data_IF_605143796570
#
_entry.id   IF_605143796570
#
_cell.length_a   1.000
_cell.length_b   1.000
_cell.length_c   1.000
_cell.angle_alpha   90.00
_cell.angle_beta   90.00
_cell.angle_gamma   90.00
#
_symmetry.space_group_name_H-M   'P 1'
#
loop_
_entity.id
_entity.type
_entity.pdbx_description
1 polymer ?
#
# COMPACT_ATOMS: atom_id res chain seq x y z
N UNK A 1 -6.79 16.10 19.52
CA UNK A 1 -7.83 14.99 18.91
C UNK A 1 -7.21 15.05 17.28
N UNK A 2 -6.63 16.67 16.76
CA UNK A 2 -6.37 16.12 15.10
C UNK A 2 -5.25 15.59 14.57
N UNK A 3 -4.28 15.79 15.39
CA UNK A 3 -2.82 14.67 15.68
C UNK A 3 -3.20 13.03 15.59
N UNK A 4 -4.00 12.71 16.23
CA UNK A 4 -4.64 11.37 16.25
C UNK A 4 -5.03 10.84 15.29
N UNK A 5 -6.17 11.54 14.26
CA UNK A 5 -6.71 11.55 13.04
C UNK A 5 -5.58 11.89 12.18
N UNK A 6 -4.98 12.41 12.51
CA UNK A 6 -4.02 12.44 10.99
C UNK A 6 -2.56 11.35 10.98
N UNK A 7 -2.44 10.76 12.23
CA UNK A 7 -1.40 9.92 12.16
C UNK A 7 -2.27 8.62 11.85
N UNK A 8 -3.05 8.30 12.42
CA UNK A 8 -4.03 6.93 12.46
C UNK A 8 -4.93 7.02 10.89
N UNK A 9 -5.28 7.83 9.93
CA UNK A 9 -5.32 7.81 8.61
C UNK A 9 -3.63 8.20 7.92
N UNK A 10 -2.73 8.41 8.14
CA UNK A 10 -1.10 8.24 7.58
C UNK A 10 -1.11 6.81 7.54
N UNK A 11 -1.39 5.97 8.38
CA UNK A 11 -0.92 4.84 9.00
C UNK A 11 -1.84 3.78 8.24
N UNK A 12 -3.05 4.27 7.96
CA UNK A 12 -4.04 3.48 6.82
C UNK A 12 -3.82 3.25 5.80
N UNK A 13 -3.23 4.73 5.31
CA UNK A 13 -3.06 5.14 3.82
C UNK A 13 -1.71 4.01 3.79
N UNK A 14 -0.54 4.00 4.53
CA UNK A 14 0.77 3.21 4.68
C UNK A 14 0.34 1.79 3.90
N UNK A 15 -0.81 1.25 5.50
CA UNK A 15 -0.79 0.07 5.13
C UNK A 15 -1.74 -0.56 4.42
N UNK A 16 -2.53 0.46 4.22
CA UNK A 16 -3.84 0.13 3.20
C UNK A 16 -2.90 0.11 1.31
N UNK A 17 -1.66 0.94 0.85
CA UNK A 17 -1.12 0.61 -0.22
C UNK A 17 0.11 -0.78 0.03
N UNK A 18 0.60 -0.81 0.88
CA UNK A 18 1.55 -2.17 1.26
C UNK A 18 0.54 -3.70 0.10
N UNK A 19 -0.50 -4.28 0.44
CA UNK A 19 -0.83 -5.11 -0.54
C UNK A 19 -1.52 -4.40 -1.70
N UNK A 20 -1.26 -3.29 -2.24
CA UNK A 20 -1.42 -3.02 -3.62
C UNK A 20 0.34 -2.48 -4.01
N UNK A 21 1.16 -2.14 -3.70
CA UNK A 21 2.61 -1.59 -4.27
C UNK A 21 3.11 -3.33 -4.25
N UNK A 22 2.96 -3.95 -3.24
CA UNK A 22 4.06 -5.42 -3.21
C UNK A 22 3.35 -6.72 -4.52
N UNK A 23 2.41 -6.83 -4.82
CA UNK A 23 1.99 -7.33 -6.12
C UNK A 23 2.39 -6.84 -7.42
N UNK A 24 2.02 -5.38 -6.98
CA UNK A 24 2.76 -4.96 -8.72
C UNK A 24 3.74 -4.81 -9.22
N UNK A 25 4.78 -4.25 -7.83
CA UNK A 25 5.89 -4.48 -7.94
C UNK A 25 6.75 -5.83 -8.01
N UNK A 26 6.44 -6.85 -7.72
CA UNK A 26 6.25 -8.20 -7.87
C UNK A 26 6.13 -8.66 -9.61
N UNK A 27 4.97 -8.41 -9.89
CA UNK A 27 5.02 -8.19 -11.20
C UNK A 27 6.09 -7.91 -12.48
N UNK A 28 5.87 -6.37 -12.15
CA UNK A 28 7.02 -5.90 -12.77
C UNK A 28 8.61 -6.10 -12.87
N UNK A 29 8.53 -6.55 -11.15
CA UNK A 29 10.21 -7.14 -11.57
C UNK A 29 10.44 -8.15 -11.79
N UNK A 30 9.14 -9.61 -11.40
CA UNK A 30 9.64 -10.53 -12.41
C UNK A 30 9.60 -10.50 -14.41
N UNK A 31 8.71 -9.52 -14.89
CA UNK A 31 8.78 -9.16 -16.21
C UNK A 31 9.88 -8.01 -16.93
N UNK A 32 10.73 -7.48 -15.35
CA UNK A 32 12.39 -6.83 -16.03
C UNK A 32 13.10 -7.64 -15.64
N UNK A 33 13.59 -9.27 -14.92
CA UNK A 33 14.29 -9.98 -14.80
C UNK A 33 14.07 -11.46 -15.62
N UNK A 34 15.42 -11.25 -16.75
CA UNK A 34 15.10 -12.43 -17.45
C UNK A 34 14.91 -13.54 -17.32
N UNK A 35 14.51 -14.48 -17.40
CA UNK A 35 13.93 -15.91 -16.50
C UNK A 35 13.09 -15.83 -15.70
N UNK A 36 12.52 -15.19 -14.55
CA UNK A 36 12.03 -14.47 -14.04
C UNK A 36 10.40 -14.86 -14.06
N UNK A 37 9.51 -15.73 -13.99
CA UNK A 37 8.22 -15.75 -14.22
C UNK A 37 7.23 -15.90 -12.77
N UNK A 38 6.47 -15.04 -12.17
CA UNK A 38 5.33 -15.56 -11.37
C UNK A 38 4.43 -15.91 -12.06
N UNK A 39 3.66 -17.09 -11.63
CA UNK A 39 1.54 -17.10 -11.47
C UNK A 39 1.16 -16.86 -10.13
N UNK A 40 -0.42 -17.25 -10.49
CA UNK A 40 -1.01 -17.42 -9.30
C UNK A 40 -0.75 -17.94 -8.47
N UNK A 41 -0.12 -19.42 -8.40
CA UNK A 41 0.11 -20.30 -7.72
C UNK A 41 1.66 -20.16 -7.46
N UNK A 42 2.75 -19.11 -7.76
CA UNK A 42 3.63 -18.85 -7.21
C UNK A 42 4.71 -18.58 -8.56
N UNK A 43 6.13 -18.39 -8.16
CA UNK A 43 7.06 -18.36 -8.92
C UNK A 43 7.54 -19.96 -9.54
N UNK A 44 7.22 -19.78 -11.22
CA UNK A 44 7.57 -20.92 -11.85
C UNK A 44 8.99 -21.27 -12.38
N UNK A 45 9.41 -20.81 -11.77
CA UNK A 45 11.32 -20.96 -12.24
C UNK A 45 12.42 -20.54 -11.55
N UNK A 46 13.48 -21.25 -11.40
CA UNK A 46 14.72 -20.22 -10.75
C UNK A 46 15.08 -19.37 -10.35
N UNK A 47 14.28 -17.91 -9.79
CA UNK A 47 14.52 -16.83 -9.82
C UNK A 47 15.77 -16.38 -8.77
N UNK A 48 16.44 -15.86 -9.18
CA UNK A 48 17.55 -15.23 -8.78
C UNK A 48 17.61 -13.91 -9.20
N UNK A 49 17.50 -13.31 -7.66
CA UNK A 49 17.96 -11.56 -7.91
C UNK A 49 19.44 -11.56 -7.00
N UNK A 50 20.11 -10.64 -7.83
CA UNK A 50 21.86 -10.59 -7.33
C UNK A 50 22.42 -12.00 -6.91
N UNK A 51 22.25 -12.87 -7.22
CA UNK A 51 22.54 -14.35 -6.77
C UNK A 51 21.71 -15.16 -5.29
N UNK A 52 20.47 -13.94 -5.02
CA UNK A 52 19.38 -14.60 -4.44
C UNK A 52 18.50 -15.12 -4.35
N UNK A 53 17.98 -16.30 -3.94
CA UNK A 53 16.53 -16.73 -4.59
C UNK A 53 15.35 -16.02 -4.12
N UNK A 54 15.07 -15.51 -5.00
CA UNK A 54 13.93 -14.23 -4.81
C UNK A 54 12.71 -15.01 -5.36
N UNK A 55 12.44 -16.32 -6.21
CA UNK A 55 11.33 -16.76 -6.41
C UNK A 55 10.08 -16.97 -5.23
N UNK A 56 10.43 -17.28 -4.04
CA UNK A 56 9.76 -17.50 -3.41
C UNK A 56 9.02 -16.21 -2.59
N UNK A 57 9.49 -15.06 -2.36
CA UNK A 57 9.35 -13.90 -1.91
C UNK A 57 8.21 -13.49 -3.08
N UNK A 58 9.00 -13.54 -4.62
CA UNK A 58 7.79 -13.37 -5.73
C UNK A 58 6.50 -13.71 -5.59
N UNK A 59 6.81 -14.98 -5.09
CA UNK A 59 5.63 -15.99 -5.10
C UNK A 59 4.35 -14.99 -4.27
N UNK A 60 5.43 -14.86 -3.21
CA UNK A 60 4.38 -14.77 -1.83
C UNK A 60 3.68 -13.05 -2.35
N UNK A 61 4.26 -12.06 -2.76
CA UNK A 61 3.95 -10.86 -3.26
C UNK A 61 2.99 -10.72 -4.13
N UNK A 62 3.27 -11.99 -5.01
CA UNK A 62 2.09 -11.82 -6.27
C UNK A 62 0.76 -12.50 -5.22
N UNK A 63 1.05 -13.61 -4.49
CA UNK A 63 -0.19 -13.71 -3.76
C UNK A 63 -0.55 -13.09 -2.65
N UNK A 64 -0.53 -11.57 -2.91
CA UNK A 64 -1.14 -10.72 -2.54
C UNK A 64 -1.94 -10.34 -2.99
N UNK A 65 -2.59 -10.42 -4.38
CA UNK A 65 -2.93 -9.75 -5.11
C UNK A 65 -4.75 -9.72 -4.90
N UNK A 66 -4.73 -10.84 -4.16
CA UNK A 66 -6.24 -11.08 -3.46
C UNK A 66 -6.61 -9.62 -2.44
N UNK A 67 -5.56 -9.26 -1.90
CA UNK A 67 -5.87 -8.31 -0.48
C UNK A 67 -5.87 -6.87 -1.20
N UNK A 68 -5.33 -6.98 -2.15
CA UNK A 68 -5.46 -5.43 -3.41
C UNK A 68 -7.06 -4.90 -2.73
N UNK A 69 -8.21 -5.16 -2.70
CA UNK A 69 -9.39 -4.85 -2.65
C UNK A 69 -9.59 -4.28 -1.12
N UNK A 70 -8.97 -4.80 -0.46
CA UNK A 70 -8.97 -4.26 0.87
C UNK A 70 -7.94 -3.26 0.99
N UNK A 71 -6.70 -3.46 0.63
CA UNK A 71 -6.25 -2.48 0.70
C UNK A 71 -6.08 -1.08 0.60
N UNK A 72 -6.54 -1.40 -0.85
CA UNK A 72 -7.53 -0.05 -1.11
C UNK A 72 -8.32 0.61 -0.40
N UNK A 73 -9.77 -0.07 -0.25
CA UNK A 73 -10.24 0.30 1.38
C UNK A 73 -10.02 1.10 2.54
N UNK A 74 -9.05 0.07 3.04
CA UNK A 74 -7.86 0.77 3.85
C UNK A 74 -7.46 2.26 3.57
N UNK A 75 -6.77 2.09 2.62
CA UNK A 75 -6.43 3.48 2.18
C UNK A 75 -7.30 4.74 1.92
N UNK A 76 -8.27 4.26 0.93
CA UNK A 76 -9.58 5.17 1.15
C UNK A 76 -10.12 5.43 2.58
N UNK A 77 -10.17 4.76 3.55
CA UNK A 77 -10.60 4.94 4.89
C UNK A 77 -9.68 5.78 5.28
N UNK A 78 -8.37 5.66 5.17
CA UNK A 78 -7.19 6.66 5.87
C UNK A 78 -7.27 7.52 5.03
N UNK A 79 -7.55 8.10 3.84
CA UNK A 79 -7.67 9.34 3.12
C UNK A 79 -9.01 10.16 3.81
N UNK A 80 -9.59 9.70 3.94
CA UNK A 80 -11.33 10.10 4.44
C UNK A 80 -10.84 10.85 5.71
N UNK A 81 -10.07 10.00 6.73
CA UNK A 81 -9.68 10.32 7.77
C UNK A 81 -8.97 11.43 7.76
N UNK A 82 -8.07 11.57 6.75
CA UNK A 82 -7.26 12.83 6.72
C UNK A 82 -8.00 14.23 6.35
N UNK A 83 -8.93 13.99 5.23
CA UNK A 83 -9.30 14.89 4.76
C UNK A 83 -10.52 15.38 5.98
N UNK A 84 -11.19 15.09 6.94
CA UNK A 84 -11.52 14.91 8.13
C UNK A 84 -10.96 16.35 8.50
N UNK A 85 -10.07 15.40 9.47
CA UNK A 85 -8.94 16.19 10.46
C UNK A 85 -8.44 17.70 9.70
N UNK A 86 -8.48 17.37 7.95
CA UNK A 86 -8.25 18.86 7.19
C UNK A 86 -9.10 19.98 7.77
N UNK A 87 -9.82 19.40 7.29
CA UNK A 87 -11.57 20.42 7.83
C UNK A 87 -11.80 20.69 8.90
N UNK A 88 -12.08 19.88 9.75
CA UNK A 88 -11.95 20.22 11.16
C UNK A 88 -11.00 21.58 11.51
N UNK A 89 -9.71 21.32 11.43
CA UNK A 89 -8.59 21.93 11.73
C UNK A 89 -9.25 23.58 11.07
N UNK A 90 -9.37 23.49 9.87
CA UNK A 90 -9.65 25.05 8.92
C UNK A 90 -10.84 25.37 9.74
N UNK A 91 -11.94 25.16 9.94
CA UNK A 91 -12.88 25.06 10.83
C UNK A 91 -13.01 25.75 12.08
N UNK A 92 -11.68 25.27 12.42
CA UNK A 92 -11.59 25.83 14.05
C UNK A 92 -10.19 27.68 13.48
N UNK A 93 -9.48 27.35 12.62
CA UNK A 93 -9.15 28.61 12.15
C UNK A 93 -10.27 29.17 11.50
N UNK A 94 -11.16 29.21 11.47
CA UNK A 94 -12.12 30.79 10.55
C UNK A 94 -13.13 30.63 11.69
N UNK A 95 -13.43 30.09 12.83
CA UNK A 95 -13.87 30.45 14.07
C UNK A 95 -13.37 31.21 15.28
N UNK A 96 -11.63 31.21 15.01
CA UNK A 96 -10.85 32.01 15.39
C UNK A 96 -10.66 33.54 15.01
N UNK A 97 -10.98 33.50 13.66
CA UNK A 97 -11.06 34.78 13.33
C UNK A 97 -12.19 35.77 13.24
N UNK A 98 -13.39 35.39 13.93
CA UNK A 98 -14.87 35.48 13.96
C UNK A 98 -15.06 36.05 15.40
N UNK A 99 -14.13 35.80 15.80
CA UNK A 99 -13.86 36.46 17.66
C UNK A 99 -12.67 37.03 17.95
#
# INVERSE_FOLDING_TARGET
>A
MDRTLRVLGLVAVLLGLAPVALPLGAGTLARALEGCSVNEAGSSGPCQVLGQPAGEVLARAYGLLWAIPAGLGLSLIGFFLLLAGWGIRRGQTRRAQHR
#
